data_IF_624781111311
#
_entry.id   IF_624781111311
#
_cell.length_a   1.000
_cell.length_b   1.000
_cell.length_c   1.000
_cell.angle_alpha   90.00
_cell.angle_beta   90.00
_cell.angle_gamma   90.00
#
_symmetry.space_group_name_H-M   'P 1'
#
loop_
_entity.id
_entity.type
_entity.pdbx_description
1 polymer ?
#
# COMPACT_ATOMS: atom_id res chain seq x y z
N UNK A 1 3.03 0.13 40.10
CA UNK A 1 4.59 -0.56 39.25
C UNK A 1 4.90 0.01 39.10
N UNK A 2 6.54 0.75 39.36
CA UNK A 2 7.16 2.15 39.52
C UNK A 2 7.76 2.65 38.06
N UNK A 3 7.16 3.78 37.51
CA UNK A 3 7.59 4.27 36.15
C UNK A 3 9.11 4.59 36.00
N UNK A 4 9.46 3.66 35.65
CA UNK A 4 10.62 3.80 35.23
C UNK A 4 11.17 4.25 33.79
N UNK A 5 12.01 4.88 33.70
CA UNK A 5 12.67 6.25 33.08
C UNK A 5 13.99 5.66 32.51
N UNK A 6 13.46 4.98 31.01
CA UNK A 6 14.76 5.01 30.39
C UNK A 6 16.08 5.72 29.28
N UNK A 7 16.66 6.01 29.49
CA UNK A 7 17.97 6.50 28.32
C UNK A 7 17.29 5.95 27.10
N UNK A 8 17.22 6.82 26.21
CA UNK A 8 17.80 6.21 24.56
C UNK A 8 18.62 4.75 24.23
N UNK A 9 20.18 5.07 25.33
CA UNK A 9 20.67 3.97 25.26
C UNK A 9 20.58 2.68 25.90
N UNK A 10 19.85 2.96 27.00
CA UNK A 10 19.36 1.85 27.74
C UNK A 10 18.10 0.97 27.04
N UNK A 11 17.56 1.83 26.31
CA UNK A 11 16.16 1.18 25.51
C UNK A 11 16.82 0.66 24.84
N UNK A 12 18.07 1.00 23.75
CA UNK A 12 18.75 0.60 22.55
C UNK A 12 19.47 -0.84 23.35
N UNK A 13 20.04 -0.81 24.48
CA UNK A 13 20.70 -1.70 25.16
C UNK A 13 19.64 -2.72 25.30
N UNK A 14 18.50 -2.99 25.88
CA UNK A 14 17.31 -3.69 25.96
C UNK A 14 16.92 -4.34 24.57
N UNK A 15 16.60 -3.47 23.46
CA UNK A 15 16.12 -3.70 22.31
C UNK A 15 17.09 -4.46 21.57
N UNK A 16 18.39 -4.74 21.92
CA UNK A 16 19.66 -5.55 21.08
C UNK A 16 19.74 -4.57 19.77
N UNK A 17 19.49 -3.35 19.55
CA UNK A 17 19.36 -2.41 18.22
C UNK A 17 20.92 -1.20 18.78
N UNK A 18 20.84 -0.62 17.70
CA UNK A 18 21.55 0.88 17.76
C UNK A 18 20.79 1.67 18.31
N UNK A 19 21.47 2.72 19.20
CA UNK A 19 20.60 4.21 19.46
C UNK A 19 20.08 4.75 18.39
N UNK A 20 20.18 5.36 17.24
CA UNK A 20 20.24 5.62 16.22
C UNK A 20 18.64 4.94 15.74
N UNK A 21 18.89 3.67 16.16
CA UNK A 21 17.86 3.54 15.30
C UNK A 21 16.24 3.23 16.41
N UNK A 22 16.88 3.37 18.02
CA UNK A 22 15.66 3.76 18.58
C UNK A 22 15.06 5.47 18.38
N UNK A 23 16.07 6.29 18.31
CA UNK A 23 15.70 7.61 17.62
C UNK A 23 14.79 7.87 16.59
N UNK A 24 15.02 6.99 15.70
CA UNK A 24 14.35 7.01 14.09
C UNK A 24 12.67 6.47 14.61
N UNK A 25 12.69 5.24 15.38
CA UNK A 25 11.54 4.97 16.07
C UNK A 25 10.60 6.17 16.92
N UNK A 26 11.23 6.77 17.36
CA UNK A 26 10.64 7.90 18.42
C UNK A 26 10.53 9.47 17.18
N UNK A 27 11.22 9.27 16.18
CA UNK A 27 11.09 10.39 15.18
C UNK A 27 9.89 9.84 14.54
N UNK A 28 9.45 8.88 13.87
CA UNK A 28 8.41 8.27 13.36
C UNK A 28 7.11 8.01 14.07
N UNK A 29 7.46 8.03 15.17
CA UNK A 29 6.12 7.79 16.52
C UNK A 29 5.69 6.31 16.52
N UNK A 30 6.67 5.77 16.48
CA UNK A 30 6.98 4.15 16.54
C UNK A 30 6.69 3.93 17.86
N UNK A 31 7.75 4.65 18.92
CA UNK A 31 8.11 4.61 20.13
C UNK A 31 7.80 5.90 20.88
N UNK A 32 6.98 6.06 21.82
CA UNK A 32 6.68 6.81 22.34
C UNK A 32 7.32 6.84 23.51
N UNK A 33 8.15 8.33 23.42
CA UNK A 33 9.18 9.01 24.67
C UNK A 33 8.65 10.58 25.00
N UNK A 34 8.99 10.43 26.03
CA UNK A 34 8.51 12.15 26.95
C UNK A 34 10.06 12.74 27.38
N UNK A 35 9.48 13.90 26.64
CA UNK A 35 10.26 15.08 26.85
C UNK A 35 10.31 15.57 28.44
N UNK A 36 11.48 15.25 29.28
CA UNK A 36 11.38 15.85 30.60
C UNK A 36 13.07 17.21 30.84
N UNK A 37 12.49 18.11 30.83
CA UNK A 37 13.55 18.82 30.22
C UNK A 37 13.75 19.47 28.86
N UNK A 38 15.73 19.21 28.94
CA UNK A 38 16.76 19.26 27.81
C UNK A 38 16.37 17.44 27.06
N UNK A 39 16.03 16.27 28.03
CA UNK A 39 16.60 15.16 27.82
C UNK A 39 14.89 14.51 27.38
N UNK A 40 15.18 13.10 26.42
CA UNK A 40 14.31 12.04 25.86
C UNK A 40 14.56 11.18 27.07
N UNK A 41 13.03 10.88 27.64
CA UNK A 41 13.09 9.96 28.34
C UNK A 41 11.87 8.19 27.55
N UNK A 42 12.11 7.17 27.64
CA UNK A 42 11.02 6.33 27.56
C UNK A 42 11.02 5.36 28.22
N UNK A 43 9.15 5.45 28.99
CA UNK A 43 8.47 4.69 29.98
C UNK A 43 9.29 3.34 29.43
N UNK A 44 9.53 2.48 31.03
CA UNK A 44 9.89 0.89 30.67
C UNK A 44 8.46 0.53 30.27
N UNK A 45 6.76 0.95 30.17
CA UNK A 45 5.88 0.44 30.00
C UNK A 45 5.81 0.80 28.58
N UNK A 46 6.21 1.76 27.93
CA UNK A 46 6.32 2.08 26.43
C UNK A 46 7.06 1.61 26.03
N UNK A 47 8.13 1.14 26.78
CA UNK A 47 9.03 -0.27 25.40
C UNK A 47 8.90 -1.41 25.68
N UNK A 48 8.29 -1.66 26.62
CA UNK A 48 7.88 -3.01 26.94
C UNK A 48 6.49 -3.14 25.71
N UNK A 49 5.24 -2.66 25.78
CA UNK A 49 4.80 -2.30 24.68
C UNK A 49 5.03 -2.15 23.18
N UNK A 50 6.08 -1.70 23.22
CA UNK A 50 7.00 -1.43 21.71
C UNK A 50 7.50 -3.38 21.89
N UNK A 51 7.87 -3.92 22.60
CA UNK A 51 8.73 -5.14 22.59
C UNK A 51 7.31 -6.17 22.98
N UNK A 52 6.51 -6.07 23.02
CA UNK A 52 5.37 -6.99 23.81
C UNK A 52 5.27 -7.60 22.04
N UNK A 53 5.40 -8.85 21.91
CA UNK A 53 4.51 -9.70 20.69
C UNK A 53 3.26 -9.26 20.46
N UNK A 54 3.31 -8.30 19.34
CA UNK A 54 1.92 -7.18 18.98
C UNK A 54 0.91 -8.31 18.91
N UNK A 55 0.10 -8.41 19.94
CA UNK A 55 -1.40 -8.27 19.87
C UNK A 55 -1.79 -7.31 19.57
N UNK A 56 -1.45 -6.75 18.36
CA UNK A 56 -2.05 -6.40 17.35
C UNK A 56 -3.08 -6.70 16.56
N UNK A 57 -3.57 -7.92 16.93
CA UNK A 57 -4.82 -8.55 16.68
C UNK A 57 -6.05 -7.84 16.93
N UNK A 58 -5.89 -6.32 16.15
CA UNK A 58 -7.08 -5.46 16.08
C UNK A 58 -6.55 -5.50 14.26
N UNK A 59 -6.44 -6.01 13.56
CA UNK A 59 -6.19 -6.17 12.33
C UNK A 59 -7.20 -4.98 11.45
N UNK A 60 -6.55 -3.96 11.51
CA UNK A 60 -7.66 -3.17 10.49
C UNK A 60 -7.40 -3.52 9.50
N UNK A 61 -8.68 -4.58 8.87
CA UNK A 61 -8.75 -5.00 7.58
C UNK A 61 -9.38 -3.39 6.33
N UNK A 62 -8.10 -3.78 5.46
CA UNK A 62 -8.60 -2.84 4.27
C UNK A 62 -9.72 -3.39 3.38
N UNK A 63 -10.62 -2.84 3.45
CA UNK A 63 -11.68 -3.59 2.32
C UNK A 63 -12.13 -2.80 1.10
N UNK A 64 -11.80 -3.30 0.31
CA UNK A 64 -12.22 -2.65 -1.38
C UNK A 64 -12.69 -2.90 -2.38
N UNK A 65 -13.78 -2.09 -3.13
CA UNK A 65 -14.71 -2.29 -4.01
C UNK A 65 -14.20 -1.87 -5.36
N UNK A 66 -13.92 -2.86 -6.34
CA UNK A 66 -13.02 -2.00 -7.59
C UNK A 66 -14.20 -1.82 -9.09
N UNK A 67 -14.13 -0.59 -9.72
CA UNK A 67 -14.78 -0.44 -11.09
C UNK A 67 -14.05 0.43 -11.80
N UNK A 68 -14.31 -0.78 -13.08
CA UNK A 68 -14.17 -0.07 -14.50
C UNK A 68 -14.36 1.42 -14.54
N UNK A 69 -13.93 2.73 -15.45
CA UNK A 69 -14.24 3.71 -16.02
C UNK A 69 -14.24 4.47 -16.96
N UNK A 70 -15.55 4.18 -17.61
CA UNK A 70 -16.20 5.10 -19.16
C UNK A 70 -15.94 5.95 -19.18
N UNK A 71 -16.33 7.17 -17.89
CA UNK A 71 -15.95 8.30 -17.63
C UNK A 71 -15.71 8.70 -16.51
N UNK A 72 -14.57 8.59 -16.27
CA UNK A 72 -13.20 9.71 -15.07
C UNK A 72 -14.27 11.06 -14.70
N UNK A 73 -14.04 11.92 -15.25
CA UNK A 73 -14.42 13.32 -15.09
C UNK A 73 -16.32 13.42 -14.61
N UNK A 74 -16.82 12.64 -14.89
CA UNK A 74 -18.00 12.60 -14.51
C UNK A 74 -18.05 11.93 -12.87
N UNK A 75 -17.04 10.68 -12.63
CA UNK A 75 -17.26 10.31 -11.85
C UNK A 75 -16.46 11.51 -10.21
N UNK A 76 -15.24 12.23 -10.54
CA UNK A 76 -14.44 12.82 -10.19
C UNK A 76 -15.51 14.43 -9.73
N UNK A 77 -16.62 14.73 -10.59
CA UNK A 77 -17.48 16.07 -10.16
C UNK A 77 -18.67 15.19 -9.54
N UNK A 78 -18.96 14.06 -9.57
CA UNK A 78 -20.12 13.84 -8.41
C UNK A 78 -19.43 13.55 -7.12
N UNK A 79 -17.91 13.08 -6.93
CA UNK A 79 -17.13 12.77 -5.64
C UNK A 79 -17.15 14.27 -4.95
N UNK A 80 -16.99 15.67 -6.01
CA UNK A 80 -16.73 17.01 -5.20
C UNK A 80 -18.26 17.56 -5.13
N UNK A 81 -19.24 17.05 -5.56
CA UNK A 81 -20.57 17.28 -4.95
C UNK A 81 -21.29 16.73 -3.98
N UNK A 82 -20.60 15.28 -3.98
CA UNK A 82 -20.37 14.80 -2.54
C UNK A 82 -19.44 15.14 -0.92
N UNK A 83 -19.09 16.44 -1.27
CA UNK A 83 -18.21 17.20 -0.63
C UNK A 83 -17.06 16.23 -0.04
N UNK A 84 -16.77 15.29 -1.14
CA UNK A 84 -15.16 14.68 -1.14
C UNK A 84 -14.04 15.60 -0.93
N UNK A 85 -12.69 15.50 -0.70
CA UNK A 85 -11.82 16.10 -0.65
C UNK A 85 -10.47 15.45 -1.33
N UNK A 86 -9.65 15.89 -2.13
CA UNK A 86 -8.42 15.66 -2.90
C UNK A 86 -7.42 15.31 -1.91
N UNK A 87 -7.00 14.22 -1.38
CA UNK A 87 -5.73 14.23 -0.52
C UNK A 87 -4.82 13.55 -1.16
N UNK A 88 -4.73 13.20 -2.04
CA UNK A 88 -3.34 13.18 -3.26
C UNK A 88 -3.82 13.02 -4.62
N UNK A 89 -2.48 13.61 -5.31
CA UNK A 89 -2.41 13.64 -6.93
C UNK A 89 -1.05 13.49 -6.91
N UNK A 90 -1.27 12.23 -7.89
CA UNK A 90 0.59 12.60 -8.26
C UNK A 90 0.31 11.63 -10.01
N UNK A 91 1.69 11.51 -9.78
CA UNK A 91 2.04 10.67 -10.99
C UNK A 91 3.04 9.48 -10.78
N UNK A 92 3.25 8.00 -11.25
CA UNK A 92 3.48 7.09 -10.73
C UNK A 92 3.82 6.29 -11.92
N UNK A 93 5.09 6.01 -11.85
CA UNK A 93 5.56 4.60 -12.62
C UNK A 93 6.05 3.60 -11.54
N UNK A 94 5.25 2.05 -11.83
CA UNK A 94 5.80 1.24 -11.13
C UNK A 94 6.41 -0.08 -12.15
N UNK A 95 7.34 -0.33 -11.87
CA UNK A 95 8.25 -1.42 -12.42
C UNK A 95 7.88 -2.51 -11.70
N UNK A 96 7.01 -3.70 -12.61
CA UNK A 96 6.89 -5.02 -11.65
C UNK A 96 8.01 -5.57 -12.37
N UNK A 97 8.26 -6.78 -11.52
CA UNK A 97 9.24 -7.67 -11.21
C UNK A 97 8.87 -9.46 -10.74
N UNK A 98 9.20 -10.21 -12.11
CA UNK A 98 9.16 -11.85 -11.34
C UNK A 98 10.09 -12.53 -12.02
N UNK A 99 9.94 -14.03 -11.13
CA UNK A 99 11.55 -14.74 -11.18
C UNK A 99 11.66 -15.04 -13.09
N UNK A 100 12.92 -14.95 -13.44
CA UNK A 100 12.97 -14.97 -14.74
C UNK A 100 12.51 -16.40 -15.09
N UNK A 101 12.14 -17.20 -14.65
CA UNK A 101 11.64 -19.05 -14.90
C UNK A 101 10.50 -18.56 -15.60
N UNK A 102 9.48 -17.73 -15.32
CA UNK A 102 8.31 -16.94 -15.69
C UNK A 102 8.62 -16.66 -16.91
N UNK A 103 7.66 -17.52 -17.62
CA UNK A 103 7.68 -16.90 -19.12
C UNK A 103 6.29 -16.93 -20.16
N UNK A 104 5.30 -16.71 -19.09
CA UNK A 104 3.47 -16.77 -19.84
C UNK A 104 3.19 -16.42 -18.40
N UNK A 105 1.79 -15.79 -18.91
CA UNK A 105 0.87 -15.42 -18.10
C UNK A 105 0.06 -16.27 -16.81
N UNK A 106 -0.18 -17.48 -17.86
CA UNK A 106 -0.37 -18.59 -17.08
C UNK A 106 0.67 -18.84 -15.53
N UNK A 107 1.67 -18.87 -16.17
CA UNK A 107 2.70 -19.26 -15.04
C UNK A 107 3.04 -18.52 -14.02
N UNK A 108 3.04 -17.02 -14.29
CA UNK A 108 2.65 -16.33 -13.39
C UNK A 108 1.40 -15.92 -12.41
N UNK A 109 0.31 -16.45 -13.09
CA UNK A 109 -0.62 -16.83 -12.20
C UNK A 109 -0.87 -17.98 -11.31
N UNK A 110 -0.42 -18.82 -11.77
CA UNK A 110 0.05 -19.96 -11.57
C UNK A 110 0.99 -19.53 -9.92
N UNK A 111 1.84 -18.81 -10.52
CA UNK A 111 3.29 -18.70 -9.46
C UNK A 111 2.20 -17.99 -8.42
N UNK A 112 1.53 -17.17 -8.67
CA UNK A 112 1.51 -16.17 -7.51
C UNK A 112 0.35 -16.16 -6.79
N UNK A 113 -0.87 -16.68 -7.49
CA UNK A 113 -1.76 -17.28 -6.75
C UNK A 113 -1.96 -18.71 -6.13
N UNK A 114 -1.35 -19.88 -6.79
CA UNK A 114 -1.00 -20.68 -6.08
C UNK A 114 0.11 -21.07 -5.74
N UNK A 115 1.27 -21.01 -5.93
CA UNK A 115 2.47 -21.20 -5.14
C UNK A 115 3.05 -20.13 -4.26
N UNK A 116 2.14 -19.05 -3.90
CA UNK A 116 2.47 -18.35 -2.93
C UNK A 116 3.52 -17.25 -3.39
N UNK A 117 4.06 -16.85 -4.90
CA UNK A 117 4.67 -16.01 -5.30
C UNK A 117 4.28 -14.62 -4.58
N UNK A 118 5.27 -13.40 -4.99
CA UNK A 118 5.51 -11.88 -4.53
C UNK A 118 5.57 -11.27 -5.75
N UNK A 119 4.68 -10.71 -5.77
CA UNK A 119 4.75 -9.74 -6.63
C UNK A 119 5.41 -8.48 -6.09
N UNK A 120 6.79 -8.12 -6.51
CA UNK A 120 7.66 -7.39 -6.46
C UNK A 120 7.45 -6.12 -7.58
N UNK A 121 7.56 -4.42 -7.06
CA UNK A 121 7.60 -3.64 -7.97
C UNK A 121 8.71 -2.51 -7.31
N UNK A 122 9.32 -2.03 -8.29
CA UNK A 122 10.23 -0.67 -7.79
C UNK A 122 9.13 0.36 -7.91
N UNK A 123 8.51 1.42 -7.09
CA UNK A 123 7.82 2.75 -7.10
C UNK A 123 8.55 4.09 -7.56
N UNK A 124 8.44 4.68 -8.41
CA UNK A 124 9.00 5.98 -8.83
C UNK A 124 7.57 7.01 -8.84
N UNK A 125 7.34 8.21 -8.13
CA UNK A 125 6.25 8.45 -7.86
C UNK A 125 6.57 9.84 -7.24
N UNK A 126 5.89 11.15 -8.27
CA UNK A 126 5.67 12.66 -8.30
C UNK A 126 4.17 12.79 -7.90
N UNK A 127 4.73 13.82 -6.50
CA UNK A 127 3.17 13.95 -5.92
C UNK A 127 3.25 15.28 -6.52
N UNK A 128 3.56 15.86 -7.89
CA UNK A 128 3.46 17.36 -8.10
C UNK A 128 3.37 18.53 -6.90
N UNK A 129 3.68 18.50 -5.88
CA UNK A 129 3.75 19.86 -4.98
C UNK A 129 5.40 19.85 -4.41
N UNK A 130 5.88 18.74 -4.37
CA UNK A 130 7.33 19.17 -3.86
C UNK A 130 8.03 18.94 -5.21
N UNK A 131 8.17 18.63 -6.44
CA UNK A 131 8.78 18.05 -7.50
C UNK A 131 10.19 17.33 -7.17
N UNK A 132 9.91 16.81 -5.87
CA UNK A 132 11.11 15.46 -5.50
C UNK A 132 10.02 14.10 -5.97
N UNK A 133 10.78 13.00 -6.76
CA UNK A 133 10.91 12.30 -7.23
C UNK A 133 11.17 11.15 -5.76
N UNK A 134 9.68 10.28 -5.34
CA UNK A 134 9.75 9.60 -4.12
C UNK A 134 10.14 7.78 -5.11
N UNK A 135 11.19 7.27 -4.24
CA UNK A 135 11.53 5.90 -4.94
C UNK A 135 10.98 5.22 -3.60
N UNK A 136 10.48 3.70 -3.98
CA UNK A 136 10.05 2.57 -3.10
C UNK A 136 9.97 1.32 -3.95
N UNK A 137 10.45 0.56 -3.15
CA UNK A 137 10.65 -0.92 -3.14
C UNK A 137 9.26 -1.91 -2.60
N UNK A 138 8.41 -2.40 -3.25
CA UNK A 138 7.23 -2.84 -2.66
C UNK A 138 6.88 -4.45 -2.83
N UNK A 139 6.56 -5.04 -1.77
CA UNK A 139 6.42 -6.36 -2.27
C UNK A 139 4.86 -6.61 -1.67
N UNK A 140 4.38 -7.38 -2.79
CA UNK A 140 3.13 -7.88 -2.12
C UNK A 140 2.48 -9.31 -2.28
N UNK A 141 1.90 -9.87 -1.78
CA UNK A 141 1.48 -11.22 -1.93
C UNK A 141 -0.15 -11.60 -1.19
N UNK A 142 -0.69 -12.61 -1.84
CA UNK A 142 -1.89 -13.15 -0.86
C UNK A 142 -1.72 -13.54 0.52
N UNK A 143 -3.14 -13.34 1.09
CA UNK A 143 -3.17 -13.88 2.55
C UNK A 143 -3.29 -15.53 2.40
N UNK A 144 -2.96 -15.83 3.61
CA UNK A 144 -2.87 -17.34 3.69
C UNK A 144 -4.62 -18.04 3.73
N UNK A 145 -5.40 -17.12 4.24
CA UNK A 145 -6.68 -17.72 4.74
C UNK A 145 -7.72 -17.44 4.11
N UNK A 146 -7.36 -16.94 3.03
CA UNK A 146 -8.73 -15.99 1.99
C UNK A 146 -8.52 -16.13 0.41
N UNK A 147 -7.16 -16.17 0.40
CA UNK A 147 -6.19 -16.48 -1.05
C UNK A 147 -6.95 -15.73 -2.21
N UNK A 148 -8.03 -14.57 -1.61
CA UNK A 148 -8.73 -13.60 -3.11
C UNK A 148 -8.09 -12.18 -2.95
N UNK A 149 -7.92 -11.82 -4.35
CA UNK A 149 -7.43 -10.54 -4.08
C UNK A 149 -8.08 -9.17 -3.77
N UNK A 150 -8.86 -9.50 -2.20
CA UNK A 150 -9.11 -8.56 -1.73
C UNK A 150 -8.45 -8.18 0.09
N UNK A 151 -7.80 -9.16 -0.40
CA UNK A 151 -6.39 -9.38 1.25
C UNK A 151 -5.24 -9.27 1.19
N UNK A 152 -4.00 -8.71 0.67
CA UNK A 152 -2.71 -8.61 0.88
C UNK A 152 -1.85 -8.36 1.83
N UNK A 153 -0.71 -9.23 2.17
CA UNK A 153 0.49 -8.89 3.02
C UNK A 153 0.90 -8.02 2.11
N UNK A 154 1.67 -6.64 2.51
CA UNK A 154 2.17 -5.54 1.82
C UNK A 154 3.42 -5.27 2.42
N UNK A 155 4.64 -4.86 1.95
CA UNK A 155 5.93 -4.30 2.51
C UNK A 155 6.22 -3.71 1.60
N UNK A 156 6.64 -2.11 2.19
CA UNK A 156 7.57 -1.05 1.57
C UNK A 156 8.66 -0.68 2.43
N UNK A 157 9.59 -0.47 1.69
CA UNK A 157 10.51 0.74 1.76
C UNK A 157 10.72 1.40 1.31
N UNK A 158 11.13 2.88 1.91
CA UNK A 158 11.81 4.08 0.65
C UNK A 158 13.65 3.45 0.27
N UNK A 159 13.87 3.99 -1.35
CA UNK A 159 15.32 3.36 -1.52
C UNK A 159 15.38 4.96 -1.78
N UNK A 160 16.86 4.79 -2.59
CA UNK A 160 17.23 5.81 -3.00
C UNK A 160 17.37 6.45 -4.35
N UNK A 161 17.48 4.93 -5.47
CA UNK A 161 17.60 4.74 -6.54
C UNK A 161 16.56 3.46 -6.72
N UNK A 162 16.12 3.99 -8.10
CA UNK A 162 15.39 2.54 -8.75
C UNK A 162 16.30 1.87 -9.61
N UNK A 163 17.60 2.61 -10.09
CA UNK A 163 18.48 1.94 -10.81
C UNK A 163 19.31 1.15 -9.82
N UNK A 164 19.63 1.13 -8.76
CA UNK A 164 20.09 0.20 -7.76
C UNK A 164 19.93 -0.60 -7.22
N UNK A 165 18.37 -0.46 -7.49
CA UNK A 165 17.19 -1.10 -6.50
C UNK A 165 16.97 -2.48 -7.93
N UNK A 166 16.71 -1.75 -9.28
CA UNK A 166 16.39 -3.21 -9.74
C UNK A 166 17.69 -3.93 -10.49
N UNK A 167 18.90 -3.61 -10.34
CA UNK A 167 20.32 -4.23 -10.28
C UNK A 167 20.45 -5.03 -9.29
N UNK A 168 19.69 -4.93 -7.84
CA UNK A 168 19.68 -5.84 -7.02
C UNK A 168 18.47 -6.85 -7.41
N UNK A 169 17.75 -6.45 -7.80
CA UNK A 169 16.40 -7.54 -8.26
C UNK A 169 16.94 -8.77 -9.32
N UNK A 170 17.69 -7.95 -10.44
CA UNK A 170 18.54 -8.81 -11.31
C UNK A 170 18.81 -9.99 -10.56
N UNK A 171 19.91 -9.74 -9.72
CA UNK A 171 20.88 -10.27 -8.75
C UNK A 171 20.22 -11.41 -8.33
N UNK A 172 19.20 -11.33 -7.59
CA UNK A 172 17.61 -11.68 -7.11
C UNK A 172 17.29 -12.86 -7.57
N UNK A 173 17.89 -13.10 -9.26
CA UNK A 173 17.25 -13.82 -10.55
C UNK A 173 15.22 -13.39 -10.78
N UNK A 174 15.61 -12.17 -11.00
CA UNK A 174 14.06 -11.27 -11.21
C UNK A 174 14.18 -10.37 -12.18
N UNK A 175 13.53 -10.13 -12.95
CA UNK A 175 13.32 -9.35 -14.64
C UNK A 175 12.31 -8.58 -14.54
N UNK A 176 12.20 -7.25 -14.77
CA UNK A 176 10.95 -6.87 -14.97
C UNK A 176 10.39 -7.23 -16.30
N UNK A 177 8.76 -7.46 -16.17
CA UNK A 177 8.33 -8.22 -16.57
C UNK A 177 6.57 -6.82 -17.49
N UNK A 178 6.46 -5.90 -16.98
CA UNK A 178 5.80 -4.54 -16.82
C UNK A 178 6.49 -3.39 -16.22
N UNK A 179 5.86 -2.37 -16.75
CA UNK A 179 5.89 -1.20 -16.40
C UNK A 179 4.66 -0.50 -16.77
N UNK A 180 4.13 -0.07 -15.51
CA UNK A 180 2.46 0.67 -15.53
C UNK A 180 3.36 2.02 -15.81
N UNK A 181 2.71 3.48 -16.42
CA UNK A 181 2.50 4.68 -16.57
C UNK A 181 1.21 5.19 -15.78
N UNK A 182 1.09 5.68 -14.46
CA UNK A 182 -0.78 6.24 -14.26
C UNK A 182 -0.70 7.63 -13.68
N UNK A 183 -1.57 8.14 -13.88
CA UNK A 183 -1.57 9.19 -12.89
C UNK A 183 -2.34 8.58 -11.72
N UNK A 184 -2.53 9.06 -10.54
CA UNK A 184 -3.75 8.42 -9.56
C UNK A 184 -4.21 10.25 -8.69
N UNK A 185 -4.85 9.98 -8.24
CA UNK A 185 -6.19 10.88 -7.28
C UNK A 185 -6.68 10.16 -6.29
N UNK A 186 -6.42 10.85 -5.47
CA UNK A 186 -7.32 9.74 -4.12
C UNK A 186 -7.74 11.06 -3.35
N UNK A 187 -9.16 10.55 -3.30
CA UNK A 187 -10.60 11.55 -2.77
C UNK A 187 -10.28 10.85 -1.20
N UNK A 188 -10.84 11.50 -0.41
CA UNK A 188 -11.60 11.35 1.12
C UNK A 188 -12.75 11.75 1.10
N UNK A 189 -13.82 10.33 1.12
CA UNK A 189 -14.70 11.31 1.34
C UNK A 189 -15.87 10.04 2.04
N UNK A 190 -16.18 11.05 3.66
CA UNK A 190 -16.75 10.29 4.64
C UNK A 190 -15.18 9.41 5.46
N UNK A 191 -15.65 8.43 5.69
CA UNK A 191 -14.90 7.16 5.99
C UNK A 191 -14.24 6.59 5.06
N UNK A 192 -14.55 6.65 3.58
CA UNK A 192 -14.03 5.97 2.50
C UNK A 192 -12.98 6.59 1.87
N UNK A 193 -11.51 5.97 1.26
CA UNK A 193 -10.75 6.83 0.63
C UNK A 193 -11.38 5.81 -0.40
N UNK A 194 -11.07 6.97 -2.04
CA UNK A 194 -11.33 6.64 -3.01
C UNK A 194 -10.18 7.25 -4.35
N UNK A 195 -9.57 5.81 -4.87
CA UNK A 195 -8.44 5.86 -5.52
C UNK A 195 -8.82 5.93 -6.90
N UNK A 196 -9.12 6.86 -7.78
CA UNK A 196 -8.65 6.82 -9.62
C UNK A 196 -7.75 6.84 -9.79
N UNK A 197 -7.67 5.36 -10.56
CA UNK A 197 -6.29 5.49 -11.71
C UNK A 197 -6.40 5.37 -13.10
N UNK A 198 -5.57 5.97 -13.74
CA UNK A 198 -5.12 6.28 -15.01
C UNK A 198 -4.31 5.67 -15.62
N UNK A 199 -4.26 4.84 -16.24
CA UNK A 199 -3.31 4.04 -16.86
C UNK A 199 -3.15 4.23 -17.96
N UNK A 200 -2.18 4.41 -18.83
CA UNK A 200 -1.50 5.11 -19.76
C UNK A 200 -1.65 3.52 -20.96
N UNK A 201 -2.23 3.97 -21.81
CA UNK A 201 -2.43 2.78 -23.02
C UNK A 201 -3.74 1.32 -22.58
N UNK A 202 -4.31 1.84 -21.33
CA UNK A 202 -5.20 1.00 -20.46
C UNK A 202 -6.14 1.31 -20.50
N UNK A 203 -6.68 2.99 -19.79
CA UNK A 203 -7.45 3.51 -19.35
C UNK A 203 -7.77 3.36 -17.56
N UNK A 204 -8.99 4.23 -17.43
CA UNK A 204 -9.35 4.60 -15.61
C UNK A 204 -10.14 3.30 -15.20
N UNK A 205 -9.98 3.48 -13.46
CA UNK A 205 -10.64 2.75 -12.86
C UNK A 205 -10.58 3.00 -11.71
N UNK A 206 -11.17 2.71 -10.43
CA UNK A 206 -11.86 3.32 -8.92
C UNK A 206 -11.80 2.14 -8.27
N UNK A 207 -10.89 2.63 -7.25
CA UNK A 207 -10.71 1.71 -6.16
C UNK A 207 -11.91 2.16 -4.83
N UNK A 208 -13.06 1.97 -3.95
CA UNK A 208 -13.42 2.72 -3.09
C UNK A 208 -12.75 1.51 -1.78
N UNK A 209 -12.46 2.08 -0.69
CA UNK A 209 -11.47 1.61 0.30
C UNK A 209 -11.83 1.79 1.57
N UNK A 210 -12.69 1.18 2.79
CA UNK A 210 -12.76 1.29 3.94
C UNK A 210 -11.55 0.67 5.08
N UNK A 211 -10.92 1.35 6.02
CA UNK A 211 -10.41 0.74 6.79
C UNK A 211 -11.21 0.13 8.02
N UNK A 212 -11.36 -1.25 8.13
CA UNK A 212 -12.40 -1.64 9.58
C UNK A 212 -12.24 -2.90 10.42
N UNK A 213 -12.56 -2.30 11.77
CA UNK A 213 -11.32 -3.37 12.79
C UNK A 213 -12.76 -4.78 12.52
N UNK A 214 -13.86 -4.59 12.08
CA UNK A 214 -14.91 -5.93 12.06
C UNK A 214 -16.40 -5.79 11.24
N UNK A 215 -16.66 -6.64 10.67
CA UNK A 215 -17.64 -7.01 9.50
C UNK A 215 -17.46 -6.78 8.58
N UNK A 216 -17.15 -7.75 7.13
CA UNK A 216 -16.78 -7.36 6.28
C UNK A 216 -17.79 -7.00 5.20
N UNK A 217 -18.79 -7.75 5.34
CA UNK A 217 -19.97 -7.80 4.77
C UNK A 217 -21.05 -6.41 5.17
N UNK A 218 -20.66 -5.90 6.27
CA UNK A 218 -21.07 -4.40 6.73
C UNK A 218 -20.45 -3.70 6.21
N UNK A 219 -19.19 -3.75 6.10
CA UNK A 219 -18.10 -2.53 5.05
C UNK A 219 -18.21 -3.19 3.51
N UNK A 220 -18.54 -4.20 2.79
CA UNK A 220 -19.19 -4.01 1.41
C UNK A 220 -20.19 -3.53 0.92
N UNK A 221 -21.57 -3.61 2.05
CA UNK A 221 -22.62 -3.42 1.77
C UNK A 221 -22.34 -1.46 1.68
N UNK A 222 -21.89 -0.68 2.85
CA UNK A 222 -21.36 0.60 3.13
C UNK A 222 -20.55 0.91 1.78
N UNK A 223 -19.29 0.02 1.21
CA UNK A 223 -18.92 0.66 -0.12
C UNK A 223 -19.90 0.91 -1.46
N UNK A 224 -20.75 -0.42 -1.50
CA UNK A 224 -21.26 -0.16 -2.20
C UNK A 224 -22.70 0.05 -2.32
N UNK A 225 -23.33 1.33 -1.35
CA UNK A 225 -24.09 2.01 -1.23
C UNK A 225 -23.21 3.77 -1.44
N UNK A 226 -21.70 3.93 -1.47
CA UNK A 226 -21.18 5.06 -1.60
C UNK A 226 -21.24 4.79 -3.10
N UNK A 227 -20.90 4.16 -3.92
CA UNK A 227 -20.45 3.63 -5.25
C UNK A 227 -21.87 3.72 -6.06
N UNK A 228 -22.98 3.75 -5.52
CA UNK A 228 -24.20 3.74 -5.69
C UNK A 228 -24.49 5.41 -6.11
N UNK A 229 -24.32 5.69 -5.01
CA UNK A 229 -24.66 7.34 -5.19
C UNK A 229 -23.10 7.94 -6.38
N UNK A 230 -22.17 7.25 -6.47
CA UNK A 230 -21.31 7.73 -7.70
C UNK A 230 -21.57 7.12 -9.06
N UNK A 231 -22.90 6.63 -8.91
CA UNK A 231 -23.48 6.29 -10.01
C UNK A 231 -22.48 4.82 -10.76
N UNK A 232 -21.98 4.44 -9.98
CA UNK A 232 -21.39 2.57 -10.67
C UNK A 232 -22.13 1.96 -9.75
N UNK A 233 -22.48 0.32 -11.09
CA UNK A 233 -23.36 -0.43 -10.63
C UNK A 233 -22.46 -1.63 -10.62
N UNK A 234 -22.93 -3.04 -10.31
CA UNK A 234 -22.54 -4.23 -10.63
C UNK A 234 -21.86 -4.59 -11.78
N UNK A 235 -22.05 -4.35 -12.75
CA UNK A 235 -22.21 -4.61 -14.44
C UNK A 235 -20.59 -3.35 -14.50
N UNK A 236 -20.44 -2.40 -13.71
CA UNK A 236 -19.02 -1.67 -13.86
C UNK A 236 -17.54 -2.57 -12.82
N UNK A 237 -17.98 -3.50 -11.65
CA UNK A 237 -17.13 -4.09 -11.02
C UNK A 237 -16.15 -5.16 -11.55
N UNK A 238 -15.26 -4.95 -11.03
CA UNK A 238 -14.20 -5.42 -11.75
C UNK A 238 -13.58 -6.55 -10.14
N UNK A 239 -13.42 -7.69 -10.67
CA UNK A 239 -13.04 -8.92 -9.86
C UNK A 239 -11.37 -8.53 -9.28
N UNK A 240 -10.59 -7.95 -10.33
CA UNK A 240 -9.03 -7.77 -10.07
C UNK A 240 -8.66 -6.22 -10.54
N UNK A 241 -7.84 -5.71 -10.08
CA UNK A 241 -7.46 -4.19 -9.69
C UNK A 241 -7.45 -4.17 -11.18
N UNK A 242 -7.75 -2.43 -11.45
CA UNK A 242 -7.12 -2.07 -13.29
C UNK A 242 -5.86 -2.26 -13.27
N UNK A 243 -4.77 -2.50 -11.89
CA UNK A 243 -3.31 -2.74 -12.59
C UNK A 243 -2.64 -4.28 -13.03
N UNK A 244 -3.97 -5.12 -12.53
CA UNK A 244 -3.90 -6.80 -12.30
C UNK A 244 -4.31 -6.78 -13.87
N UNK A 245 -5.72 -5.88 -13.88
CA UNK A 245 -5.95 -6.34 -15.80
C UNK A 245 -5.28 -5.74 -16.51
N UNK A 246 -4.40 -4.40 -16.19
CA UNK A 246 -3.51 -4.10 -17.13
C UNK A 246 -2.58 -4.78 -17.60
N UNK A 247 -1.60 -5.54 -16.78
CA UNK A 247 -1.36 -7.14 -16.90
C UNK A 247 -1.33 -8.01 -18.04
N UNK A 248 -2.87 -7.96 -18.20
CA UNK A 248 -3.06 -9.14 -19.40
C UNK A 248 -2.72 -8.67 -20.79
N UNK A 249 -2.70 -6.87 -21.12
CA UNK A 249 -2.77 -6.08 -22.07
C UNK A 249 -1.13 -5.64 -22.33
N UNK A 250 0.17 -5.46 -21.34
CA UNK A 250 0.63 -4.66 -21.04
C UNK A 250 1.86 -5.76 -21.18
N UNK A 251 2.32 -6.93 -20.49
CA UNK A 251 2.97 -7.25 -19.70
C UNK A 251 3.74 -8.17 -20.99
N UNK A 252 4.97 -8.29 -20.88
CA UNK A 252 6.58 -8.85 -21.49
C UNK A 252 6.53 -9.97 -20.91
N UNK A 253 6.80 -10.72 -21.08
CA UNK A 253 7.11 -12.36 -20.90
C UNK A 253 8.42 -12.89 -21.15
N UNK A 254 9.09 -11.97 -21.98
CA UNK A 254 10.47 -12.51 -22.70
C UNK A 254 11.49 -12.61 -21.60
#
# INVERSE_FOLDING_TARGET
MSDTLLTIKEAAKLLQVHWQTVRNHIKCGDLRAHKIGRVVRIKREDLDLFLSPQIQNNDRIEIELRYLLKNRTLLEKKLINLGSKVVYHGHIIDHWYIPNRIKSAEQQEEWFDKNRGCGIRIREQDNGYTGKITVSLEAKRLTKEDMNHNTFLEAEIYVDSAESTERLLELLDRKEFLTIDKDRIVYKLGNFKVCIDDIKGFGAGVEIEITTFKDRDKALREIFGAAKKLGLTEKDRAEKSITVQAFDKLAKYS
#
